data_IF_868994624777
#
_entry.id   IF_868994624777
#
_cell.length_a   1.000
_cell.length_b   1.000
_cell.length_c   1.000
_cell.angle_alpha   90.00
_cell.angle_beta   90.00
_cell.angle_gamma   90.00
#
_symmetry.space_group_name_H-M   'P 1'
#
loop_
_entity.id
_entity.type
_entity.pdbx_description
1 polymer ?
#
# COMPACT_ATOMS: atom_id res chain seq x y z
N UNK A 1 20.59 27.13 0.73
CA UNK A 1 19.44 26.39 0.30
C UNK A 1 19.43 25.23 1.06
N UNK A 2 18.34 25.19 2.32
CA UNK A 2 17.68 23.76 2.70
C UNK A 2 17.23 23.05 1.87
N UNK A 3 17.60 22.15 1.21
CA UNK A 3 16.79 20.95 0.74
C UNK A 3 15.61 20.53 1.54
N UNK A 4 14.30 20.86 1.22
CA UNK A 4 13.20 20.48 2.39
C UNK A 4 13.34 18.84 1.91
N UNK A 5 13.27 17.83 3.46
CA UNK A 5 13.60 16.18 3.30
C UNK A 5 12.30 15.87 2.65
N UNK A 6 12.57 14.92 1.82
CA UNK A 6 11.77 13.91 1.03
C UNK A 6 10.75 13.37 1.90
N UNK A 7 10.81 13.99 3.16
CA UNK A 7 9.76 13.08 3.82
C UNK A 7 9.97 12.58 5.39
N UNK A 8 9.01 12.30 6.76
CA UNK A 8 9.67 11.73 7.74
C UNK A 8 9.49 9.98 7.95
N UNK A 9 10.23 9.47 7.70
CA UNK A 9 9.79 7.89 7.82
C UNK A 9 10.31 7.63 9.35
N UNK A 10 9.49 6.46 9.73
CA UNK A 10 9.99 5.62 11.19
C UNK A 10 10.37 4.23 10.30
N UNK A 11 11.60 4.01 11.24
CA UNK A 11 12.13 2.75 11.11
C UNK A 11 12.04 2.20 12.74
N UNK A 12 11.42 0.90 12.49
CA UNK A 12 10.90 0.15 13.30
C UNK A 12 11.63 -1.48 12.96
N UNK A 13 12.43 -1.87 14.22
CA UNK A 13 13.15 -3.02 14.27
C UNK A 13 14.15 -3.56 15.16
N UNK A 14 13.97 -4.66 16.34
CA UNK A 14 14.82 -4.62 17.38
C UNK A 14 16.17 -5.12 16.99
N UNK A 15 16.60 -5.36 16.38
CA UNK A 15 17.68 -5.86 15.73
C UNK A 15 18.51 -3.79 15.32
N UNK A 16 19.39 -3.82 16.12
CA UNK A 16 19.93 -2.14 16.45
C UNK A 16 20.90 -1.81 14.97
N UNK A 17 21.28 -3.06 14.27
CA UNK A 17 22.03 -2.93 13.24
C UNK A 17 21.19 -2.76 11.89
N UNK A 18 20.66 -3.43 11.98
CA UNK A 18 19.56 -3.40 10.72
C UNK A 18 18.52 -2.18 10.63
N UNK A 19 18.02 -1.68 11.99
CA UNK A 19 17.32 -0.53 12.01
C UNK A 19 18.53 0.94 11.99
N UNK A 20 19.36 0.38 12.15
CA UNK A 20 20.19 1.94 11.85
C UNK A 20 20.87 1.86 10.37
N UNK A 21 20.98 0.76 10.08
CA UNK A 21 21.46 0.80 8.43
C UNK A 21 20.32 1.17 7.66
N UNK A 22 19.14 0.68 7.71
CA UNK A 22 17.95 1.15 6.64
C UNK A 22 17.86 2.34 7.46
N UNK A 23 18.08 3.16 8.26
CA UNK A 23 17.91 4.65 8.82
C UNK A 23 18.70 5.28 7.98
N UNK A 24 20.31 5.13 7.96
CA UNK A 24 21.40 5.44 6.91
C UNK A 24 21.12 5.50 5.66
N UNK A 25 20.55 4.61 5.46
CA UNK A 25 20.00 4.70 4.01
C UNK A 25 19.21 5.72 3.38
N UNK A 26 18.16 5.63 4.11
CA UNK A 26 17.24 6.78 4.40
C UNK A 26 17.54 8.12 4.52
N UNK A 27 18.48 8.27 4.75
CA UNK A 27 18.85 9.79 5.21
C UNK A 27 19.85 10.48 4.28
N UNK A 28 20.59 9.07 3.28
CA UNK A 28 21.45 9.28 2.44
C UNK A 28 20.62 9.70 1.01
N UNK A 29 19.40 9.10 0.76
CA UNK A 29 17.71 9.69 0.07
C UNK A 29 17.31 10.50 0.34
N UNK A 30 17.24 11.59 1.46
CA UNK A 30 17.08 13.01 1.50
C UNK A 30 15.68 13.13 2.61
N UNK A 31 15.57 11.83 3.44
CA UNK A 31 14.16 11.37 3.86
C UNK A 31 14.93 11.58 5.81
N UNK A 32 14.19 12.43 6.42
CA UNK A 32 13.96 12.44 7.83
C UNK A 32 13.70 11.53 8.24
N UNK A 33 14.53 10.61 9.42
CA UNK A 33 14.59 9.30 9.80
C UNK A 33 14.17 9.37 11.35
N UNK A 34 13.30 8.58 12.00
CA UNK A 34 13.36 8.36 13.39
C UNK A 34 13.21 7.25 13.52
N UNK A 35 13.93 6.53 14.28
CA UNK A 35 14.54 4.66 15.01
C UNK A 35 13.96 4.38 15.95
N UNK A 36 12.70 3.33 16.28
CA UNK A 36 12.46 2.74 17.42
C UNK A 36 12.86 0.94 17.61
N UNK A 37 13.18 0.57 18.40
CA UNK A 37 13.17 -0.51 19.19
C UNK A 37 12.37 -1.50 18.99
N UNK A 38 10.79 -1.00 18.96
CA UNK A 38 9.61 -1.95 19.14
C UNK A 38 8.52 -1.31 18.99
N UNK A 39 7.26 -1.34 18.78
CA UNK A 39 6.03 -1.46 18.12
C UNK A 39 5.23 -0.44 19.53
N UNK A 40 5.44 -0.54 20.76
CA UNK A 40 5.00 0.49 21.80
C UNK A 40 5.65 2.02 21.70
N UNK A 41 6.77 2.03 21.38
CA UNK A 41 7.27 3.15 21.40
C UNK A 41 6.75 3.73 20.12
N UNK A 42 6.91 2.99 18.73
CA UNK A 42 6.15 3.16 17.42
C UNK A 42 4.77 3.87 17.81
N UNK A 43 3.79 3.24 18.28
CA UNK A 43 2.57 3.60 18.81
C UNK A 43 2.18 4.95 19.66
N UNK A 44 2.97 5.16 20.89
CA UNK A 44 3.21 6.21 21.39
C UNK A 44 4.11 7.62 20.45
N UNK A 45 4.92 7.44 19.21
CA UNK A 45 5.53 8.42 18.39
C UNK A 45 4.79 8.72 17.52
N UNK A 46 3.61 7.38 16.64
CA UNK A 46 2.70 8.14 15.67
C UNK A 46 1.84 9.27 16.17
N UNK A 47 1.15 8.95 17.69
CA UNK A 47 0.11 9.93 18.32
C UNK A 47 0.53 11.34 18.59
N UNK A 48 2.09 11.63 18.48
CA UNK A 48 2.97 12.82 18.49
C UNK A 48 2.98 13.78 17.35
N UNK A 49 3.51 12.66 16.56
CA UNK A 49 4.10 13.33 14.81
C UNK A 49 3.50 12.17 13.99
N UNK A 50 2.89 12.67 12.98
CA UNK A 50 2.71 11.44 11.94
C UNK A 50 4.02 11.37 11.16
N UNK A 51 3.96 10.02 10.77
CA UNK A 51 5.09 10.16 9.48
C UNK A 51 4.80 9.98 8.43
N UNK A 52 5.38 10.31 7.51
CA UNK A 52 4.88 10.08 5.72
C UNK A 52 4.96 8.69 5.33
N UNK A 53 5.72 7.77 6.18
CA UNK A 53 5.85 6.34 5.85
C UNK A 53 6.55 5.62 7.37
N UNK A 54 6.15 4.59 7.38
CA UNK A 54 6.64 3.55 8.67
C UNK A 54 7.48 2.09 7.61
N UNK A 55 8.34 1.98 8.10
CA UNK A 55 9.21 0.81 7.60
C UNK A 55 8.94 0.27 8.89
N UNK A 56 8.84 -1.35 9.04
CA UNK A 56 8.52 -1.77 10.35
C UNK A 56 8.77 -3.38 10.33
N UNK A 57 9.32 -3.80 10.90
CA UNK A 57 9.94 -5.34 11.08
C UNK A 57 8.94 -5.77 11.39
N UNK A 58 8.34 -7.68 11.00
CA UNK A 58 7.72 -7.93 11.48
C UNK A 58 7.88 -9.02 12.79
N UNK A 59 9.28 -9.51 13.08
CA UNK A 59 9.22 -10.23 13.65
C UNK A 59 9.95 -9.45 14.84
N UNK A 60 9.24 -8.89 15.71
CA UNK A 60 9.72 -8.15 17.10
C UNK A 60 9.07 -8.78 18.55
N UNK A 61 9.46 -8.32 19.45
CA UNK A 61 9.27 -8.59 20.77
C UNK A 61 7.43 -7.90 20.80
N UNK A 62 6.56 -8.86 21.48
CA UNK A 62 5.32 -8.43 22.01
C UNK A 62 5.32 -6.91 22.03
N UNK A 63 4.39 -5.63 21.37
CA UNK A 63 3.68 -5.69 20.27
C UNK A 63 4.47 -6.54 19.23
N UNK A 64 4.22 -7.53 18.77
CA UNK A 64 5.19 -7.88 16.92
C UNK A 64 4.18 -6.78 15.91
N UNK A 65 4.99 -6.95 14.38
CA UNK A 65 4.88 -5.59 13.60
C UNK A 65 3.82 -5.75 13.28
N UNK A 66 3.19 -7.30 12.66
CA UNK A 66 2.16 -7.18 12.37
C UNK A 66 0.37 -7.02 13.55
N UNK A 67 0.38 -7.22 14.67
CA UNK A 67 -0.69 -6.66 15.53
C UNK A 67 -0.39 -4.79 15.61
N UNK A 68 0.84 -4.57 15.54
CA UNK A 68 0.95 -3.23 15.14
C UNK A 68 1.10 -2.74 14.28
N UNK A 69 0.92 -3.19 12.85
CA UNK A 69 0.17 -2.83 11.74
C UNK A 69 -1.55 -2.57 11.25
N UNK A 70 -1.54 -3.47 12.01
CA UNK A 70 -3.23 -4.14 11.90
C UNK A 70 -3.81 -2.89 13.00
N UNK A 71 -3.42 -2.42 14.45
CA UNK A 71 -3.57 -1.46 15.20
C UNK A 71 -3.63 -0.02 14.57
N UNK A 72 -3.04 0.32 13.67
CA UNK A 72 -2.76 1.51 12.78
C UNK A 72 -3.62 1.88 11.93
N UNK A 73 -3.55 0.45 11.19
CA UNK A 73 -5.06 0.52 9.94
C UNK A 73 -6.37 0.47 10.50
N UNK A 74 -6.79 0.39 11.74
CA UNK A 74 -7.92 0.14 12.16
C UNK A 74 -8.28 1.64 12.83
N UNK A 75 -6.90 2.51 13.38
CA UNK A 75 -7.30 3.58 13.52
C UNK A 75 -7.49 4.50 12.72
N UNK A 76 -8.90 5.38 12.68
CA UNK A 76 -9.12 6.35 11.56
C UNK A 76 -7.90 7.47 11.38
N UNK A 77 -6.90 8.02 12.29
CA UNK A 77 -6.07 8.98 12.46
C UNK A 77 -5.04 8.43 11.96
N UNK A 78 -4.21 7.34 11.97
CA UNK A 78 -3.53 6.62 11.46
C UNK A 78 -3.29 5.22 10.11
N UNK A 79 -4.54 5.11 9.99
CA UNK A 79 -4.90 4.24 8.59
C UNK A 79 -4.18 4.63 7.29
N UNK A 80 -4.11 6.23 7.13
CA UNK A 80 -3.36 6.35 5.70
C UNK A 80 -1.80 6.84 5.60
N UNK A 81 -1.03 6.27 6.96
CA UNK A 81 0.06 6.20 7.19
C UNK A 81 0.68 4.81 6.34
N UNK A 82 1.28 4.94 5.11
CA UNK A 82 2.06 4.04 4.57
C UNK A 82 2.71 2.92 5.34
N UNK A 83 2.72 1.72 5.34
CA UNK A 83 3.42 0.46 6.08
C UNK A 83 4.44 -0.16 5.08
N UNK A 84 5.09 -0.18 5.59
CA UNK A 84 6.15 -1.35 4.72
C UNK A 84 6.73 -2.18 5.91
N UNK A 85 5.83 -3.89 5.56
CA UNK A 85 6.55 -4.73 6.76
C UNK A 85 8.23 -5.36 6.36
N UNK A 86 9.04 -5.15 6.74
CA UNK A 86 10.06 -6.13 6.98
C UNK A 86 10.29 -7.48 6.72
N UNK A 87 10.11 -8.83 6.46
CA UNK A 87 9.69 -10.08 7.31
C UNK A 87 11.07 -10.74 6.93
N UNK A 88 11.52 -11.62 7.65
CA UNK A 88 12.26 -12.93 7.42
C UNK A 88 11.85 -13.91 6.72
N UNK A 89 10.13 -14.22 6.58
CA UNK A 89 9.34 -15.56 6.08
C UNK A 89 9.12 -15.18 4.88
N UNK A 90 9.54 -16.44 3.99
CA UNK A 90 9.44 -16.12 2.45
C UNK A 90 7.64 -17.04 1.80
N UNK A 91 7.43 -17.74 3.35
CA UNK A 91 6.31 -18.97 2.79
C UNK A 91 5.20 -17.26 2.23
N UNK A 92 4.73 -17.96 1.83
CA UNK A 92 2.99 -17.76 0.63
C UNK A 92 2.38 -17.23 1.99
N UNK A 93 1.61 -17.92 3.29
CA UNK A 93 0.79 -17.50 4.18
C UNK A 93 1.33 -16.27 4.42
N UNK A 94 2.51 -16.00 4.83
CA UNK A 94 2.79 -14.38 5.83
C UNK A 94 2.50 -13.59 4.98
N UNK A 95 3.09 -13.28 3.85
CA UNK A 95 2.69 -12.62 3.46
C UNK A 95 1.35 -12.37 2.96
N UNK A 96 0.59 -13.37 2.51
CA UNK A 96 -0.96 -13.00 2.70
C UNK A 96 -1.21 -12.09 3.88
N UNK A 97 -0.88 -12.83 4.98
CA UNK A 97 -1.38 -12.76 6.54
C UNK A 97 -0.58 -10.74 6.50
N UNK A 98 0.22 -10.56 6.30
CA UNK A 98 0.99 -8.92 6.20
C UNK A 98 -0.01 -7.54 5.40
N UNK A 99 -0.70 -8.43 3.84
CA UNK A 99 -1.16 -7.84 3.27
C UNK A 99 -2.94 -7.81 4.19
N UNK A 100 -3.26 -8.51 4.19
CA UNK A 100 -4.83 -8.54 5.30
C UNK A 100 -4.97 -7.81 6.20
N UNK A 101 -3.31 -7.78 6.97
CA UNK A 101 -3.74 -6.70 8.07
C UNK A 101 -3.63 -5.25 7.44
N UNK A 102 -3.63 -4.97 6.32
CA UNK A 102 -3.84 -3.51 5.93
C UNK A 102 -2.08 -3.37 5.40
N UNK A 103 -0.61 -3.61 5.64
CA UNK A 103 -0.17 -3.06 5.11
C UNK A 103 0.13 -3.09 3.59
N UNK A 104 1.15 -1.86 3.20
CA UNK A 104 0.81 -1.50 1.70
C UNK A 104 1.95 -1.85 1.04
N UNK A 105 2.83 -2.35 1.31
CA UNK A 105 3.80 -3.43 0.64
C UNK A 105 4.60 -4.37 2.13
N UNK A 106 5.27 -4.99 1.22
CA UNK A 106 6.24 -5.89 1.96
C UNK A 106 7.52 -5.50 1.36
N UNK A 107 8.92 -6.13 1.95
CA UNK A 107 10.08 -6.31 1.75
C UNK A 107 10.88 -7.44 2.84
N UNK A 108 11.31 -8.83 2.04
CA UNK A 108 11.97 -9.58 2.79
C UNK A 108 13.57 -9.41 3.18
N UNK A 109 13.71 -9.98 3.95
CA UNK A 109 14.92 -9.99 4.39
C UNK A 109 15.61 -11.28 4.10
N UNK A 110 17.10 -11.46 3.63
CA UNK A 110 17.84 -10.04 3.25
C UNK A 110 17.36 -9.34 2.32
N UNK A 111 17.36 -7.71 2.52
CA UNK A 111 16.75 -7.12 1.06
C UNK A 111 18.13 -6.11 0.78
N UNK A 112 17.87 -5.42 0.02
CA UNK A 112 18.98 -4.61 -1.00
C UNK A 112 18.09 -3.18 -0.32
N UNK A 113 19.38 -2.18 0.40
CA UNK A 113 18.88 -0.72 0.94
C UNK A 113 18.37 -0.08 -0.14
N UNK A 114 18.76 -0.15 -2.02
CA UNK A 114 18.26 0.32 -3.08
C UNK A 114 16.97 -0.26 -3.36
N UNK A 115 15.95 -0.95 -3.05
CA UNK A 115 14.71 -1.60 -2.96
C UNK A 115 13.47 -1.18 -2.09
N UNK A 116 14.28 -1.10 -0.71
CA UNK A 116 14.29 -0.48 0.37
C UNK A 116 13.62 1.23 0.67
N UNK A 117 14.72 1.49 -0.05
CA UNK A 117 14.59 3.27 -0.54
C UNK A 117 13.59 3.38 -1.59
N UNK A 118 13.75 2.91 -2.98
CA UNK A 118 12.73 2.72 -3.79
C UNK A 118 10.98 2.50 -3.43
N UNK A 119 11.28 1.26 -2.56
CA UNK A 119 9.86 1.44 -2.06
C UNK A 119 8.94 2.63 -1.12
N UNK A 120 9.97 3.12 -0.48
CA UNK A 120 9.62 3.84 0.49
C UNK A 120 9.13 5.68 -0.22
N UNK A 121 10.13 6.08 -1.50
CA UNK A 121 9.49 6.65 -2.29
C UNK A 121 8.59 6.55 -2.96
N UNK A 122 8.25 5.19 -3.43
CA UNK A 122 7.22 5.07 -4.04
C UNK A 122 5.67 5.22 -3.35
N UNK A 123 5.74 5.24 -2.06
CA UNK A 123 4.47 5.01 -0.90
C UNK A 123 4.20 6.77 -0.49
N UNK A 124 5.00 7.15 -0.42
CA UNK A 124 5.51 8.53 0.00
C UNK A 124 4.74 9.69 -1.48
N UNK A 125 5.10 9.54 -1.92
CA UNK A 125 4.73 9.77 -3.70
C UNK A 125 3.55 9.67 -3.74
N UNK A 126 2.64 8.49 -3.67
CA UNK A 126 1.56 8.17 -3.71
C UNK A 126 0.41 8.96 -2.44
N UNK A 127 1.28 9.41 -1.27
CA UNK A 127 -0.14 9.90 -0.21
C UNK A 127 0.19 11.93 -0.83
N UNK A 128 1.18 11.89 -1.28
CA UNK A 128 1.30 13.22 -1.63
C UNK A 128 0.03 14.03 -2.90
N UNK A 129 -0.04 12.73 -3.61
CA UNK A 129 -1.32 13.67 -4.74
C UNK A 129 -2.76 13.26 -4.15
N UNK A 130 -2.50 13.37 -2.82
CA UNK A 130 -3.58 13.62 -1.64
C UNK A 130 -4.07 15.49 -1.54
N UNK A 131 -3.33 16.05 -2.01
CA UNK A 131 -3.05 17.54 -1.32
C UNK A 131 -3.62 18.03 -2.64
N UNK A 132 -3.89 17.66 -4.12
CA UNK A 132 -4.27 18.45 -5.19
C UNK A 132 -5.61 18.95 -5.01
N UNK A 133 -5.91 20.09 -5.48
CA UNK A 133 -6.97 20.86 -5.47
C UNK A 133 -8.17 19.98 -6.74
N UNK A 134 -9.29 19.37 -6.71
CA UNK A 134 -10.08 18.48 -7.40
C UNK A 134 -10.47 19.42 -8.88
N UNK A 135 -10.01 18.84 -9.88
CA UNK A 135 -10.66 19.28 -11.18
C UNK A 135 -11.74 18.19 -11.20
N UNK A 136 -12.85 18.83 -12.26
CA UNK A 136 -13.38 17.63 -12.58
C UNK A 136 -13.24 16.34 -13.50
N UNK A 137 -12.15 16.50 -14.12
CA UNK A 137 -11.09 15.58 -14.81
C UNK A 137 -10.42 14.16 -13.68
N UNK A 138 -10.90 14.76 -12.02
CA UNK A 138 -10.35 13.70 -11.22
C UNK A 138 -11.41 12.83 -11.12
N UNK A 139 -12.71 12.62 -11.54
CA UNK A 139 -13.90 11.87 -11.27
C UNK A 139 -13.57 10.61 -12.20
N UNK A 140 -13.80 9.64 -11.83
CA UNK A 140 -14.06 8.18 -12.60
C UNK A 140 -15.73 7.57 -12.31
N UNK A 141 -16.22 7.19 -13.56
CA UNK A 141 -17.23 6.26 -12.78
C UNK A 141 -17.88 5.54 -13.72
N UNK A 142 -17.97 4.38 -13.28
CA UNK A 142 -18.21 3.41 -14.02
C UNK A 142 -19.78 2.07 -13.22
N UNK A 143 -20.44 2.27 -13.41
CA UNK A 143 -21.70 1.95 -13.08
C UNK A 143 -21.57 2.16 -11.71
N UNK A 144 -21.96 1.63 -10.47
CA UNK A 144 -22.30 1.95 -9.22
C UNK A 144 -21.12 2.65 -8.80
N UNK A 145 -19.85 2.44 -9.47
CA UNK A 145 -18.28 2.85 -9.12
C UNK A 145 -18.61 4.30 -9.00
N UNK A 146 -17.79 5.04 -8.10
CA UNK A 146 -17.23 6.37 -8.29
C UNK A 146 -16.05 6.45 -8.00
N UNK A 147 -14.74 6.70 -8.25
CA UNK A 147 -13.58 7.33 -7.79
C UNK A 147 -13.50 8.71 -8.13
N UNK A 148 -12.76 9.51 -6.59
CA UNK A 148 -12.09 10.67 -7.11
C UNK A 148 -10.68 10.59 -7.04
N UNK A 149 -10.10 10.61 -7.65
CA UNK A 149 -8.78 10.53 -7.97
C UNK A 149 -8.02 11.40 -7.38
N UNK A 150 -8.44 12.56 -7.06
CA UNK A 150 -7.87 13.92 -6.29
C UNK A 150 -8.02 13.64 -5.10
N UNK A 151 -8.99 13.45 -4.32
CA UNK A 151 -9.14 12.74 -3.09
C UNK A 151 -9.26 11.31 -2.87
N UNK A 152 -8.66 10.56 -3.77
CA UNK A 152 -8.36 9.17 -3.30
C UNK A 152 -9.43 8.48 -2.54
N UNK A 153 -10.93 8.65 -2.65
CA UNK A 153 -12.09 8.33 -2.47
C UNK A 153 -12.60 7.61 -3.24
N UNK A 154 -13.69 6.17 -2.89
CA UNK A 154 -14.54 5.99 -3.79
C UNK A 154 -15.39 5.29 -3.00
N UNK A 155 -16.74 5.34 -4.24
CA UNK A 155 -18.27 5.53 -3.66
C UNK A 155 -18.76 4.09 -4.20
N UNK A 156 -20.02 3.61 -3.77
CA UNK A 156 -20.71 2.48 -4.48
C UNK A 156 -22.15 3.13 -4.14
N UNK A 157 -22.69 3.34 -4.98
CA UNK A 157 -24.22 3.99 -5.20
C UNK A 157 -24.14 4.85 -3.98
N UNK A 158 -23.17 6.48 -4.14
CA UNK A 158 -22.96 7.33 -3.11
C UNK A 158 -22.51 6.66 -1.54
N UNK A 159 -22.40 5.62 -1.15
CA UNK A 159 -21.61 5.11 -0.26
C UNK A 159 -19.93 5.23 0.01
N UNK A 160 -19.55 5.36 0.19
CA UNK A 160 -18.12 5.72 0.67
C UNK A 160 -17.59 4.17 1.10
N UNK A 161 -16.60 3.55 0.46
CA UNK A 161 -16.14 2.88 0.68
C UNK A 161 -14.35 2.82 1.41
N UNK A 162 -13.72 2.55 2.58
CA UNK A 162 -13.05 2.64 2.78
C UNK A 162 -11.69 1.67 2.02
N UNK A 163 -10.99 2.03 1.27
CA UNK A 163 -10.18 1.43 0.72
C UNK A 163 -8.29 1.76 1.03
N UNK A 164 -7.68 0.69 1.59
CA UNK A 164 -5.90 0.62 1.47
C UNK A 164 -5.71 1.62 0.66
N UNK A 165 -3.83 2.33 0.55
CA UNK A 165 -3.44 2.93 -0.88
C UNK A 165 -3.36 1.89 -1.88
N UNK A 166 -2.85 0.94 -1.73
CA UNK A 166 -2.81 -0.29 -2.80
C UNK A 166 -4.23 -0.65 -3.46
N UNK A 167 -5.27 -1.00 -2.58
CA UNK A 167 -6.74 -1.23 -3.17
C UNK A 167 -7.35 -0.37 -4.16
N UNK A 168 -6.86 1.03 -3.80
CA UNK A 168 -6.80 2.34 -4.07
C UNK A 168 -6.53 2.48 -5.63
N UNK A 169 -5.24 2.24 -5.79
CA UNK A 169 -4.60 2.15 -6.84
C UNK A 169 -4.48 1.21 -7.63
N UNK A 170 -5.16 -0.37 -7.52
CA UNK A 170 -5.27 -1.00 -8.20
C UNK A 170 -6.36 -0.91 -8.65
N UNK A 171 -7.82 -0.36 -8.30
CA UNK A 171 -8.70 -0.14 -8.13
C UNK A 171 -8.75 0.69 -9.59
N UNK A 172 -7.74 2.31 -9.10
CA UNK A 172 -7.78 3.44 -10.12
C UNK A 172 -7.28 2.29 -11.47
N UNK A 173 -6.01 1.76 -11.32
CA UNK A 173 -5.36 1.39 -12.65
C UNK A 173 -6.34 0.27 -13.46
N UNK A 174 -6.68 -0.52 -12.95
CA UNK A 174 -7.96 -1.22 -13.49
C UNK A 174 -9.02 -0.43 -14.17
N UNK A 175 -9.96 0.43 -13.22
CA UNK A 175 -10.92 1.29 -14.24
C UNK A 175 -10.43 2.30 -15.33
N UNK A 176 -9.26 2.93 -15.52
CA UNK A 176 -8.71 3.81 -15.91
C UNK A 176 -8.24 2.97 -17.32
N UNK A 177 -8.17 1.48 -17.30
CA UNK A 177 -7.98 0.37 -18.26
C UNK A 177 -9.14 -0.20 -18.24
N UNK A 178 -10.27 0.56 -18.47
CA UNK A 178 -11.42 -0.70 -18.26
C UNK A 178 -11.65 -1.39 -19.54
N UNK A 179 -12.21 -2.67 -19.53
CA UNK A 179 -12.34 -3.09 -21.27
C UNK A 179 -10.90 -3.86 -21.12
N UNK A 180 -9.71 -3.37 -21.11
CA UNK A 180 -8.68 -4.13 -21.13
C UNK A 180 -7.78 -4.97 -20.57
N UNK A 181 -7.37 -6.28 -20.54
CA UNK A 181 -6.50 -7.30 -19.54
C UNK A 181 -5.49 -6.40 -19.19
N UNK A 182 -5.09 -6.40 -17.74
CA UNK A 182 -3.83 -5.98 -17.16
C UNK A 182 -3.39 -7.43 -16.61
N UNK A 183 -1.91 -7.35 -17.22
CA UNK A 183 -1.42 -8.91 -16.55
C UNK A 183 -0.66 -8.55 -15.58
N UNK A 184 -0.63 -9.56 -14.60
CA UNK A 184 -0.05 -9.68 -13.29
C UNK A 184 1.87 -8.56 -13.04
N UNK A 185 2.24 -8.71 -13.74
CA UNK A 185 3.08 -8.06 -14.07
C UNK A 185 3.15 -6.28 -14.52
N UNK A 186 2.04 -6.37 -15.20
CA UNK A 186 1.73 -4.95 -16.02
C UNK A 186 0.56 -4.16 -14.42
N UNK A 187 0.23 -4.78 -13.74
CA UNK A 187 -0.48 -4.33 -12.46
C UNK A 187 0.26 -4.36 -11.08
N UNK A 188 1.66 -4.75 -11.17
CA UNK A 188 2.38 -4.62 -9.99
C UNK A 188 3.23 -4.03 -10.66
N UNK A 189 3.72 -3.12 -11.93
CA UNK A 189 4.67 -2.23 -12.13
C UNK A 189 3.38 -0.87 -12.21
N UNK A 190 2.69 -0.83 -12.49
CA UNK A 190 1.52 0.21 -12.04
C UNK A 190 1.32 0.27 -10.90
N UNK A 191 0.99 -0.31 -10.07
CA UNK A 191 0.62 -0.24 -8.49
C UNK A 191 1.61 -0.21 -7.56
N UNK A 192 2.91 -0.98 -7.75
CA UNK A 192 4.48 -1.07 -7.10
C UNK A 192 5.32 -0.09 -7.47
N UNK A 193 5.64 0.68 -8.91
CA UNK A 193 6.14 1.34 -9.65
C UNK A 193 7.26 0.65 -9.45
N UNK A 194 7.97 -0.96 -9.86
CA UNK A 194 9.05 -1.34 -9.40
C UNK A 194 9.38 -2.20 -10.96
N UNK A 195 10.45 -2.16 -11.43
CA UNK A 195 11.34 -3.52 -12.14
C UNK A 195 11.44 -4.29 -11.47
N UNK A 196 10.09 -5.15 -11.52
CA UNK A 196 10.28 -6.10 -10.31
C UNK A 196 11.21 -7.48 -10.78
N UNK A 197 11.54 -8.13 -9.26
CA UNK A 197 11.65 -9.48 -9.22
C UNK A 197 10.70 -10.49 -7.83
N UNK A 198 9.60 -9.47 -7.70
CA UNK A 198 8.35 -9.84 -6.48
C UNK A 198 7.57 -10.92 -7.14
N UNK A 199 6.69 -11.01 -6.06
CA UNK A 199 5.24 -12.41 -6.24
C UNK A 199 4.38 -12.32 -6.97
N UNK A 200 4.02 -11.66 -8.03
CA UNK A 200 2.74 -11.70 -8.82
C UNK A 200 1.68 -11.87 -8.31
N UNK A 201 1.58 -12.88 -7.04
CA UNK A 201 0.42 -13.49 -6.29
C UNK A 201 -0.06 -11.89 -5.27
N UNK A 202 1.38 -11.30 -4.95
CA UNK A 202 0.90 -9.74 -4.47
C UNK A 202 -0.52 -9.19 -5.00
N UNK A 203 -0.64 -9.42 -6.16
CA UNK A 203 -2.25 -9.01 -6.82
C UNK A 203 -3.06 -9.22 -6.62
N UNK A 204 -3.09 -10.87 -6.46
CA UNK A 204 -4.11 -11.47 -6.40
C UNK A 204 -4.92 -11.32 -4.89
N UNK A 205 -3.70 -11.07 -4.13
CA UNK A 205 -4.53 -11.11 -3.04
C UNK A 205 -5.40 -9.49 -2.56
N UNK A 206 -4.49 -8.36 -3.39
CA UNK A 206 -4.86 -7.03 -2.63
C UNK A 206 -6.44 -6.89 -4.26
N UNK A 207 -6.22 -8.05 -5.03
CA UNK A 207 -8.08 -8.30 -6.35
C UNK A 207 -9.21 -8.92 -5.29
N UNK A 208 -8.65 -9.69 -4.01
CA UNK A 208 -9.77 -9.96 -3.75
C UNK A 208 -10.14 -9.53 -2.27
N UNK A 209 -9.03 -9.20 -1.84
CA UNK A 209 -9.80 -7.65 -0.77
C UNK A 209 -10.46 -6.58 -1.24
N UNK A 210 -10.19 -6.01 -2.75
CA UNK A 210 -10.79 -5.15 -3.37
C UNK A 210 -12.43 -5.53 -3.73
N UNK A 211 -11.97 -7.24 -4.32
CA UNK A 211 -13.89 -7.57 -4.83
C UNK A 211 -14.67 -7.79 -3.15
N UNK A 212 -13.82 -7.86 -2.03
CA UNK A 212 -15.03 -8.13 -0.83
C UNK A 212 -15.44 -6.54 -0.46
N UNK A 213 -14.45 -5.28 -0.98
CA UNK A 213 -15.46 -4.42 -0.62
C UNK A 213 -16.13 -3.95 -1.67
N UNK A 214 -15.80 -4.24 -2.86
CA UNK A 214 -16.18 -3.14 -4.12
C UNK A 214 -17.93 -4.28 -5.18
N UNK A 215 -17.58 -5.20 -4.43
CA UNK A 215 -18.12 -6.25 -5.30
C UNK A 215 -19.99 -6.82 -4.45
N UNK A 216 -20.78 -6.89 -4.76
CA UNK A 216 -22.15 -7.76 -4.05
C UNK A 216 -21.36 -9.06 -3.49
N UNK A 217 -21.13 -9.57 -4.59
CA UNK A 217 -20.41 -11.40 -4.54
C UNK A 217 -19.41 -11.28 -5.13
N UNK A 218 -17.81 -11.15 -3.99
CA UNK A 218 -16.85 -11.17 -4.62
C UNK A 218 -16.13 -12.98 -5.20
N UNK A 219 -17.15 -13.73 -5.27
CA UNK A 219 -16.95 -14.94 -5.35
C UNK A 219 -17.29 -14.89 -7.32
N UNK A 220 -18.42 -14.32 -7.41
CA UNK A 220 -19.48 -13.75 -8.55
C UNK A 220 -19.09 -12.63 -8.87
N UNK A 221 -17.57 -11.61 -9.45
CA UNK A 221 -17.49 -10.55 -9.38
C UNK A 221 -17.98 -9.58 -10.52
N UNK A 222 -18.81 -8.97 -10.64
CA UNK A 222 -19.50 -8.13 -11.48
C UNK A 222 -18.37 -7.15 -11.97
N UNK A 223 -17.62 -6.38 -11.45
CA UNK A 223 -16.56 -5.33 -11.59
C UNK A 223 -14.94 -5.96 -12.33
N UNK A 224 -14.67 -6.80 -11.15
CA UNK A 224 -13.13 -7.36 -11.50
C UNK A 224 -13.08 -8.46 -11.89
N UNK A 225 -12.95 -9.08 -13.13
CA UNK A 225 -13.47 -9.76 -13.71
C UNK A 225 -11.69 -10.54 -13.55
N UNK A 226 -11.29 -11.95 -13.65
CA UNK A 226 -10.53 -13.01 -13.97
C UNK A 226 -10.61 -13.29 -15.27
N UNK A 227 -9.51 -12.65 -15.83
CA UNK A 227 -9.40 -13.77 -17.57
C UNK A 227 -8.01 -14.36 -16.99
N UNK A 228 -8.75 -15.97 -17.16
CA UNK A 228 -7.88 -16.96 -16.77
C UNK A 228 -6.11 -17.44 -17.59
N UNK A 229 -4.98 -17.61 -16.85
CA UNK A 229 -4.00 -17.75 -17.26
C UNK A 229 -3.20 -16.37 -17.83
N UNK A 230 -4.11 -14.82 -17.95
CA UNK A 230 -3.46 -13.83 -18.15
C UNK A 230 -3.57 -12.63 -16.99
N UNK A 231 -4.63 -12.18 -16.43
CA UNK A 231 -4.69 -11.34 -15.42
C UNK A 231 -6.17 -11.05 -15.24
N UNK A 232 -6.18 -9.98 -14.82
CA UNK A 232 -7.28 -8.92 -14.43
C UNK A 232 -8.05 -7.55 -15.57
N UNK A 233 -9.17 -7.91 -15.41
CA UNK A 233 -9.68 -6.25 -16.27
C UNK A 233 -10.77 -5.47 -15.34
N UNK A 234 -11.44 -4.76 -15.65
CA UNK A 234 -12.20 -3.96 -14.89
C UNK A 234 -13.17 -4.13 -16.25
N UNK A 235 -14.45 -4.80 -16.14
CA UNK A 235 -15.36 -4.59 -16.89
C UNK A 235 -15.70 -3.59 -17.69
N UNK A 236 -16.15 -3.34 -18.87
CA UNK A 236 -17.00 -2.50 -19.90
C UNK A 236 -18.29 -2.23 -19.21
N UNK A 237 -18.37 -0.92 -19.90
CA UNK A 237 -19.80 -0.20 -19.65
C UNK A 237 -20.97 -1.30 -19.91
N UNK A 238 -20.61 -2.05 -21.12
CA UNK A 238 -21.83 -3.02 -21.56
C UNK A 238 -21.68 -4.34 -20.63
N UNK A 239 -21.11 -4.60 -19.95
CA UNK A 239 -21.15 -5.56 -19.28
C UNK A 239 -21.50 -5.22 -17.61
N UNK A 240 -21.71 -4.05 -17.55
CA UNK A 240 -22.33 -3.95 -16.10
C UNK A 240 -23.62 -3.39 -16.44
#
# INVERSE_FOLDING_TARGET
MSESAAGLVYVVDDEPNIRRLASLALKEYGFETQEFSGGDELLKAVQRRSPDAIVLDWVMPAPDGLSVCGRLKLDKTTKAIPIILLTARNDEVDCVLGLEMGADDYITKPFSLKELCARVKAVIRRSEYLNITPSNNDIITCGDITVNLARRTVAKRGKFIDLTMKEFDLLTSLMLSKGRVLNRDQLMEKVWDIEFSGDARTVDVHIRYLRQKIEDDSENPRYILTVRGVGYRFASEDEI
#
